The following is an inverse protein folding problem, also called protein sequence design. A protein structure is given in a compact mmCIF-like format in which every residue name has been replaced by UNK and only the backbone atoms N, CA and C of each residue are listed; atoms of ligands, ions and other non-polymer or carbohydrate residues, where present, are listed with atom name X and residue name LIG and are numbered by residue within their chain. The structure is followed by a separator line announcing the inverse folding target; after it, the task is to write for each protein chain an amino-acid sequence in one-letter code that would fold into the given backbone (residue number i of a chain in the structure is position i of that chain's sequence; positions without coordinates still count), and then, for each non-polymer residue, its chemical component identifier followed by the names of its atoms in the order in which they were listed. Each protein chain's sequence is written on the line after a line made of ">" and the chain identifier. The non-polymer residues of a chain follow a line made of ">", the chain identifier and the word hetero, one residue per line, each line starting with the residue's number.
data_IF_002962179709
#
_entry.id   IF_002962179709
#
_cell.length_a   1.000
_cell.length_b   1.000
_cell.length_c   1.000
_cell.angle_alpha   90.00
_cell.angle_beta   90.00
_cell.angle_gamma   90.00
#
_symmetry.space_group_name_H-M   'P 1'
#
loop_
_entity.id
_entity.type
_entity.pdbx_description
1 polymer ?
#
# COMPACT_ATOMS: atom_id res chain seq x y z
N UNK A 1 16.65 8.90 5.64
CA UNK A 1 17.88 9.74 5.44
C UNK A 1 17.80 11.22 5.09
N UNK A 2 18.38 12.19 5.47
CA UNK A 2 18.61 13.55 4.76
C UNK A 2 18.34 13.61 3.56
N UNK A 3 17.49 14.67 3.36
CA UNK A 3 17.10 15.29 1.82
C UNK A 3 18.07 15.84 1.26
N UNK A 4 19.12 16.21 1.92
CA UNK A 4 20.22 16.63 1.47
C UNK A 4 21.86 15.97 1.11
N UNK A 5 21.75 14.62 1.29
CA UNK A 5 21.93 13.77 1.34
C UNK A 5 23.07 13.97 -0.22
N UNK A 6 24.24 14.56 -0.51
CA UNK A 6 24.38 14.17 -1.43
C UNK A 6 24.20 13.34 -3.05
N UNK A 7 23.97 11.62 -2.56
CA UNK A 7 23.69 10.72 -3.55
C UNK A 7 22.25 11.31 -4.03
N UNK A 8 21.59 11.53 -3.29
CA UNK A 8 19.88 11.97 -3.20
C UNK A 8 19.81 12.95 -4.82
N UNK A 9 20.81 13.95 -4.82
CA UNK A 9 21.08 15.24 -5.56
C UNK A 9 21.69 14.40 -7.55
N UNK A 10 21.55 13.16 -6.91
CA UNK A 10 22.23 12.86 -8.38
C UNK A 10 21.35 12.68 -9.58
N UNK A 11 21.83 12.97 -10.92
CA UNK A 11 20.19 12.87 -12.04
C UNK A 11 20.01 11.56 -12.15
N UNK A 12 18.58 11.16 -12.54
CA UNK A 12 17.91 10.12 -12.25
C UNK A 12 17.37 9.56 -11.00
N UNK A 13 17.62 10.21 -9.56
CA UNK A 13 16.99 9.65 -8.30
C UNK A 13 16.09 10.98 -8.06
N UNK A 14 14.85 10.25 -7.82
CA UNK A 14 13.52 10.59 -6.99
C UNK A 14 13.86 10.83 -5.68
N UNK A 15 13.68 11.36 -4.74
CA UNK A 15 13.79 11.36 -3.51
C UNK A 15 12.53 10.93 -3.27
N UNK A 16 11.55 9.84 -1.80
CA UNK A 16 10.34 9.72 -1.65
C UNK A 16 9.87 10.12 0.03
N UNK A 17 9.22 10.08 0.49
CA UNK A 17 8.93 9.70 1.93
C UNK A 17 9.07 8.56 2.27
N UNK A 18 9.31 8.17 3.73
CA UNK A 18 9.62 6.65 4.30
C UNK A 18 7.99 6.09 3.47
N UNK A 19 8.28 4.52 3.04
CA UNK A 19 7.25 3.70 2.38
C UNK A 19 6.46 3.55 3.54
N UNK A 20 4.87 3.75 2.67
CA UNK A 20 3.88 3.09 3.43
C UNK A 20 2.81 2.06 2.47
N UNK A 21 1.66 1.76 2.91
CA UNK A 21 1.36 0.85 1.89
C UNK A 21 0.33 1.56 0.74
N UNK A 22 0.62 0.64 -0.37
CA UNK A 22 0.01 1.67 -1.51
C UNK A 22 1.11 2.51 -2.46
N UNK A 23 2.32 2.49 -1.99
CA UNK A 23 3.68 3.65 -2.57
C UNK A 23 3.76 2.92 -3.51
N UNK A 24 4.27 1.65 -3.65
CA UNK A 24 4.87 0.52 -4.69
C UNK A 24 3.65 0.53 -5.87
N UNK A 25 2.53 1.26 -5.94
CA UNK A 25 1.43 0.72 -7.07
C UNK A 25 1.42 2.71 -7.92
N UNK A 26 2.88 3.15 -6.91
CA UNK A 26 2.56 4.47 -8.11
C UNK A 26 2.94 4.44 -9.25
N UNK A 27 2.55 4.69 -10.53
CA UNK A 27 2.83 4.52 -11.92
C UNK A 27 3.83 5.19 -12.50
N UNK A 28 4.72 6.17 -11.69
CA UNK A 28 6.17 6.61 -11.96
C UNK A 28 6.88 5.47 -11.80
N UNK A 29 6.76 4.41 -11.14
CA UNK A 29 7.22 3.35 -10.58
C UNK A 29 7.26 2.21 -12.19
N UNK A 30 7.98 1.99 -12.91
CA UNK A 30 7.96 1.28 -13.96
C UNK A 30 9.16 0.18 -14.08
N UNK A 31 8.96 -0.37 -15.08
CA UNK A 31 9.49 -1.72 -15.45
C UNK A 31 10.82 -0.95 -16.12
N UNK A 32 12.05 -1.63 -15.68
CA UNK A 32 13.47 -0.97 -16.01
C UNK A 32 14.05 -0.41 -14.47
N UNK A 33 12.91 0.36 -13.91
CA UNK A 33 13.33 1.06 -12.82
C UNK A 33 13.76 0.47 -11.66
N UNK A 34 14.70 1.07 -10.75
CA UNK A 34 15.65 0.60 -9.43
C UNK A 34 14.70 1.27 -8.02
N UNK A 35 13.89 0.91 -7.49
CA UNK A 35 13.61 1.15 -6.12
C UNK A 35 14.32 0.89 -4.92
N UNK A 36 14.86 2.22 -4.33
CA UNK A 36 15.26 1.93 -2.58
C UNK A 36 14.71 1.80 -1.69
N UNK A 37 14.85 0.74 -1.26
CA UNK A 37 13.56 1.10 0.54
C UNK A 37 14.64 1.42 1.13
N UNK A 38 14.56 2.40 2.31
CA UNK A 38 15.30 2.61 3.03
C UNK A 38 14.16 2.69 4.74
N UNK A 39 13.33 3.94 4.62
CA UNK A 39 12.56 3.79 5.51
C UNK A 39 11.41 3.24 4.83
N UNK A 40 10.82 2.97 6.29
CA UNK A 40 9.19 2.71 6.27
C UNK A 40 7.94 3.58 7.36
N UNK A 41 6.54 3.74 6.79
CA UNK A 41 5.95 4.80 8.32
C UNK A 41 5.76 3.29 9.16
N UNK A 42 5.74 3.63 10.49
CA UNK A 42 4.95 3.09 11.90
C UNK A 42 4.06 3.13 12.48
N UNK A 43 3.42 2.95 12.82
CA UNK A 43 2.38 2.77 13.79
C UNK A 43 1.30 3.99 13.10
N UNK A 44 1.64 4.76 12.61
CA UNK A 44 0.81 6.10 12.18
C UNK A 44 -0.18 5.26 10.74
N UNK A 45 0.59 4.53 9.98
CA UNK A 45 -0.35 3.86 9.01
C UNK A 45 -0.07 2.77 8.59
N UNK A 46 -0.77 1.86 7.71
CA UNK A 46 -0.49 0.45 7.40
C UNK A 46 1.15 0.59 6.91
N UNK A 47 1.50 -0.43 7.04
CA UNK A 47 3.10 -0.41 6.70
C UNK A 47 3.18 -1.34 5.48
N UNK A 48 4.27 -1.35 4.69
CA UNK A 48 4.76 -1.59 3.12
C UNK A 48 4.41 -3.34 3.57
N UNK A 49 4.00 -3.87 2.84
CA UNK A 49 3.46 -5.68 2.44
C UNK A 49 4.41 -6.32 1.57
N UNK A 50 4.98 -7.44 1.66
CA UNK A 50 5.32 -8.11 1.00
C UNK A 50 5.40 -8.32 -0.14
N UNK A 51 3.67 -8.67 -0.71
CA UNK A 51 3.21 -8.50 -1.48
C UNK A 51 3.51 -7.13 -2.65
N UNK A 52 3.39 -6.23 -2.12
CA UNK A 52 3.67 -5.09 -3.32
C UNK A 52 5.13 -4.84 -3.22
N UNK A 53 6.34 -5.44 -2.43
CA UNK A 53 7.40 -5.52 -3.17
C UNK A 53 7.72 -6.93 -4.21
N UNK A 54 7.15 -7.78 -4.14
CA UNK A 54 6.83 -8.97 -5.17
C UNK A 54 5.74 -8.38 -6.86
N UNK A 55 5.04 -7.50 -6.05
CA UNK A 55 4.64 -7.26 -7.33
C UNK A 55 4.89 -5.94 -8.34
N UNK A 56 6.17 -5.03 -7.65
CA UNK A 56 6.65 -4.50 -8.22
C UNK A 56 7.87 -5.35 -8.84
N UNK A 57 8.53 -6.04 -8.30
CA UNK A 57 9.50 -7.00 -9.05
C UNK A 57 8.86 -7.89 -10.10
N UNK A 58 7.84 -8.68 -10.18
CA UNK A 58 7.02 -8.82 -10.98
C UNK A 58 6.73 -7.86 -12.09
N UNK A 59 6.65 -7.09 -12.36
CA UNK A 59 6.50 -5.96 -13.17
C UNK A 59 7.96 -5.57 -13.81
N UNK A 60 9.45 -6.28 -13.47
CA UNK A 60 10.31 -6.03 -14.08
C UNK A 60 10.85 -4.75 -13.02
N UNK A 61 10.93 -4.22 -11.73
CA UNK A 61 11.51 -3.46 -11.23
C UNK A 61 12.55 -3.88 -10.09
N UNK A 62 13.59 -3.35 -10.36
CA UNK A 62 14.59 -3.98 -9.10
C UNK A 62 14.53 -3.35 -8.09
N UNK A 63 14.56 -3.95 -6.63
CA UNK A 63 14.18 -3.35 -5.71
C UNK A 63 15.36 -3.74 -4.97
N UNK A 64 15.89 -3.08 -4.24
CA UNK A 64 17.33 -2.90 -2.72
C UNK A 64 16.74 -2.24 -2.01
N UNK A 65 16.90 -2.97 -0.72
CA UNK A 65 16.39 -2.83 0.63
C UNK A 65 17.59 -2.31 1.37
N UNK A 66 17.73 -1.62 2.25
CA UNK A 66 18.96 -1.33 3.35
C UNK A 66 18.48 -0.42 4.43
N UNK A 67 18.82 -0.88 5.61
CA UNK A 67 18.91 0.15 6.77
C UNK A 67 17.18 -0.02 6.82
N UNK A 68 16.59 0.26 8.05
CA UNK A 68 15.41 0.05 9.11
C UNK A 68 14.43 -1.37 8.66
N UNK A 69 13.38 -0.61 7.54
CA UNK A 69 12.46 -1.94 6.95
C UNK A 69 12.55 -2.55 6.26
N UNK A 70 13.38 -1.35 5.19
CA UNK A 70 14.53 -1.96 3.87
C UNK A 70 15.07 -3.23 4.15
N UNK A 71 16.19 -2.86 4.96
CA UNK A 71 16.66 -4.17 5.05
C UNK A 71 15.86 -5.43 5.62
N UNK A 72 15.14 -5.42 6.85
CA UNK A 72 14.26 -6.53 7.65
C UNK A 72 13.36 -7.18 6.35
N UNK A 73 13.14 -6.02 4.80
CA UNK A 73 12.43 -7.01 3.64
C UNK A 73 12.86 -7.74 3.13
N UNK A 74 14.31 -7.07 2.52
CA UNK A 74 15.59 -7.32 1.91
C UNK A 74 16.16 -8.80 2.11
N UNK A 75 16.06 -9.10 3.82
CA UNK A 75 16.00 -10.31 4.05
C UNK A 75 15.22 -11.40 3.71
N UNK A 76 14.31 -11.11 4.23
CA UNK A 76 12.55 -11.81 3.73
C UNK A 76 12.70 -12.41 2.79
N UNK A 77 12.78 -11.30 1.74
CA UNK A 77 12.76 -11.45 0.08
C UNK A 77 13.92 -11.76 -0.88
N UNK A 78 14.90 -12.16 -0.19
CA UNK A 78 16.37 -12.38 -0.91
C UNK A 78 15.95 -13.58 -1.74
N UNK A 79 15.19 -14.82 -0.88
CA UNK A 79 14.90 -16.13 -2.12
C UNK A 79 13.67 -15.65 -3.32
N UNK A 80 13.19 -14.62 -3.28
CA UNK A 80 13.02 -13.72 -4.53
C UNK A 80 13.19 -13.16 -5.37
N UNK A 81 14.62 -12.75 -5.34
CA UNK A 81 15.26 -11.91 -5.67
C UNK A 81 15.61 -10.46 -5.51
N UNK A 82 15.05 -10.36 -4.09
CA UNK A 82 15.57 -8.44 -3.70
C UNK A 82 16.22 -8.30 -3.12
N UNK A 83 17.36 -7.32 -3.75
CA UNK A 83 19.04 -7.05 -3.52
C UNK A 83 18.37 -6.38 -2.07
N UNK A 84 19.87 -7.08 -0.93
CA UNK A 84 19.88 -6.85 0.05
C UNK A 84 20.94 -6.02 0.18
N UNK A 85 21.13 -4.93 1.24
CA UNK A 85 22.82 -3.71 1.31
C UNK A 85 23.11 -3.45 2.13
N UNK A 86 24.11 -3.53 3.18
CA UNK A 86 24.62 -3.18 4.26
C UNK A 86 24.43 -3.85 5.44
N UNK A 87 24.85 -3.45 6.27
CA UNK A 87 25.36 -4.05 7.41
C UNK A 87 23.87 -4.85 8.43
N UNK A 88 22.94 -3.61 8.14
CA UNK A 88 21.41 -4.09 8.98
C UNK A 88 20.71 -5.35 7.92
N UNK A 89 21.39 -5.34 6.83
CA UNK A 89 20.34 -6.42 6.23
C UNK A 89 21.26 -7.72 6.14
N UNK A 90 22.46 -7.70 6.09
CA UNK A 90 23.16 -8.99 6.52
C UNK A 90 23.20 -9.45 8.23
N UNK A 91 22.66 -8.32 8.81
CA UNK A 91 22.49 -8.85 10.39
C UNK A 91 21.02 -9.52 10.33
N UNK A 92 20.18 -9.19 9.60
CA UNK A 92 18.66 -10.06 9.37
C UNK A 92 19.19 -11.30 8.32
N UNK A 93 19.48 -11.17 7.72
CA UNK A 93 19.84 -12.61 6.77
C UNK A 93 20.52 -13.67 7.48
N UNK A 94 21.39 -13.53 8.58
CA UNK A 94 22.26 -14.10 9.35
C UNK A 94 21.44 -14.76 10.63
N UNK A 95 20.50 -14.07 10.81
CA UNK A 95 19.33 -13.80 12.64
C UNK A 95 20.55 -13.41 13.41
N UNK A 96 20.96 -12.95 13.08
CA UNK A 96 21.90 -12.11 14.20
C UNK A 96 20.95 -10.92 15.13
N UNK A 97 20.07 -10.94 14.44
CA UNK A 97 18.71 -9.69 14.75
C UNK A 97 17.74 -10.21 14.54
N UNK A 98 16.69 -9.83 14.88
CA UNK A 98 15.19 -10.62 14.42
C UNK A 98 14.48 -9.83 14.60
N UNK A 99 14.09 -8.69 15.66
CA UNK A 99 12.86 -7.99 16.48
C UNK A 99 12.91 -6.52 15.72
N UNK A 100 11.82 -6.31 15.62
CA UNK A 100 11.09 -5.21 15.35
C UNK A 100 11.97 -3.48 15.76
N UNK A 101 12.00 -3.80 17.02
CA UNK A 101 12.40 -2.94 17.69
C UNK A 101 13.85 -2.41 17.37
N UNK A 102 14.74 -3.14 16.87
CA UNK A 102 15.81 -3.34 16.31
C UNK A 102 15.91 -2.07 15.44
N UNK A 103 15.28 -1.82 14.75
CA UNK A 103 15.20 -0.53 13.68
C UNK A 103 14.09 0.47 13.80
N UNK A 104 13.41 0.32 14.59
CA UNK A 104 12.39 1.38 15.24
C UNK A 104 12.61 2.89 15.54
N UNK A 105 12.24 3.41 14.94
CA UNK A 105 12.09 4.84 15.64
C UNK A 105 10.98 5.92 16.10
N UNK A 106 11.27 6.74 16.85
CA UNK A 106 9.71 7.85 16.76
C UNK A 106 9.99 8.71 15.80
N UNK A 107 9.09 8.73 15.11
CA UNK A 107 9.37 10.23 13.61
C UNK A 107 8.92 11.69 14.38
N UNK A 108 8.95 12.46 14.13
CA UNK A 108 8.38 13.74 14.12
C UNK A 108 7.37 14.02 13.45
N UNK A 109 5.87 14.55 13.56
CA UNK A 109 4.43 14.45 13.56
C UNK A 109 4.73 15.86 12.39
N UNK A 110 5.88 16.62 12.40
CA UNK A 110 6.08 17.92 11.45
C UNK A 110 5.83 17.58 9.63
N UNK A 111 6.26 16.02 9.70
CA UNK A 111 6.39 15.59 7.94
C UNK A 111 8.03 15.82 7.48
N UNK A 112 8.64 15.94 8.46
CA UNK A 112 9.61 15.92 7.82
C UNK A 112 11.01 14.71 8.06
N UNK A 113 10.09 13.99 8.74
CA UNK A 113 10.60 12.83 8.54
C UNK A 113 11.65 11.93 9.35
N UNK A 114 12.05 13.10 10.28
CA UNK A 114 13.21 12.70 11.01
C UNK A 114 13.32 11.90 12.25
N UNK A 115 14.50 11.13 12.50
CA UNK A 115 14.51 10.46 13.67
C UNK A 115 14.49 10.51 14.34
N UNK A 116 13.81 11.04 15.86
CA UNK A 116 14.27 11.63 16.99
C UNK A 116 14.60 10.72 18.12
N UNK A 117 15.09 9.97 18.07
CA UNK A 117 15.13 8.67 18.80
C UNK A 117 16.24 7.28 18.05
N UNK A 118 17.16 6.75 18.59
CA UNK A 118 17.72 5.86 18.03
C UNK A 118 17.41 4.06 18.41
N UNK A 119 17.36 4.10 17.03
CA UNK A 119 17.53 2.23 16.84
C UNK A 119 18.37 1.50 17.70
N UNK A 120 18.21 0.46 17.89
CA UNK A 120 18.87 -0.76 18.73
C UNK A 120 20.27 -1.34 17.71
N UNK A 121 20.09 -0.76 16.42
CA UNK A 121 21.26 -1.33 15.35
C UNK A 121 22.46 -0.65 15.92
N UNK A 122 22.04 1.05 15.48
CA UNK A 122 23.05 2.41 15.80
C UNK A 122 23.69 2.00 17.26
N UNK A 123 22.84 1.42 18.12
CA UNK A 123 23.38 1.60 19.84
C UNK A 123 24.31 0.30 20.12
N UNK A 124 24.16 -0.75 19.09
CA UNK A 124 24.96 -1.91 18.64
C UNK A 124 26.28 -1.50 18.34
N UNK A 125 26.22 -0.86 16.99
CA UNK A 125 27.32 -0.26 16.64
C UNK A 125 28.37 0.67 17.35
N UNK A 126 27.82 1.35 17.97
CA UNK A 126 28.07 2.39 18.60
C UNK A 126 29.17 1.57 20.01
N UNK A 127 28.43 0.88 20.60
CA UNK A 127 29.20 0.41 21.69
C UNK A 127 29.97 -0.89 20.87
N UNK A 128 30.05 -1.35 19.63
CA UNK A 128 31.04 -2.36 19.15
C UNK A 128 32.48 -1.29 18.83
N UNK A 129 32.05 0.02 18.41
CA UNK A 129 33.40 1.42 17.60
C UNK A 129 33.76 1.29 19.50
N UNK A 130 32.97 1.66 20.55
CA UNK A 130 33.23 1.66 21.83
C UNK A 130 34.16 0.61 22.37
N UNK A 131 34.24 -0.91 22.33
CA UNK A 131 34.76 -1.73 22.29
C UNK A 131 36.33 -1.99 21.35
N UNK A 132 36.24 -1.09 20.44
CA UNK A 132 37.18 -1.78 19.19
C UNK A 132 38.11 -0.18 20.15
N UNK A 133 37.98 0.79 20.36
CA UNK A 133 38.51 1.81 20.73
C UNK A 133 38.80 1.51 22.40
N UNK A 134 39.05 0.30 23.16
CA UNK A 134 39.16 -0.06 24.56
C UNK A 134 38.71 0.62 25.76
N UNK A 135 37.35 1.53 25.40
CA UNK A 135 36.87 2.29 26.10
C UNK A 135 35.70 1.06 27.00
N UNK A 136 35.28 0.11 26.69
CA UNK A 136 34.66 -0.96 27.48
C UNK A 136 35.01 -2.37 27.09
N UNK A 137 34.66 -2.85 27.66
CA UNK A 137 34.68 -4.61 27.50
C UNK A 137 33.64 -5.38 27.09
N UNK A 138 33.20 -6.15 26.31
CA UNK A 138 32.06 -7.21 26.06
C UNK A 138 31.14 -6.97 27.02
N UNK A 139 31.66 -7.47 28.32
CA UNK A 139 30.39 -7.44 29.76
C UNK A 139 29.90 -5.78 29.99
N UNK A 140 30.46 -5.01 29.89
CA UNK A 140 30.34 -3.34 29.62
C UNK A 140 29.24 -3.27 29.14
N UNK A 141 29.82 -3.66 27.57
CA UNK A 141 28.83 -3.43 26.19
C UNK A 141 27.61 -4.65 26.52
N UNK A 142 27.56 -5.32 26.72
CA UNK A 142 26.12 -6.12 26.97
C UNK A 142 25.16 -5.90 27.84
N UNK A 143 25.85 -5.11 29.08
CA UNK A 143 25.13 -4.68 29.57
C UNK A 143 24.88 -3.69 29.73
N UNK A 144 25.37 -2.31 29.00
CA UNK A 144 24.81 -0.98 28.73
C UNK A 144 23.49 -1.37 27.31
N UNK A 145 23.67 -2.29 26.50
CA UNK A 145 22.79 -2.70 25.74
C UNK A 145 21.51 -3.08 25.67
N UNK A 146 21.90 -4.20 26.80
CA UNK A 146 20.32 -4.29 27.88
C UNK A 146 19.82 -3.57 28.76
N UNK A 147 20.41 -2.48 28.81
CA UNK A 147 19.71 -1.68 29.16
C UNK A 147 19.11 -0.35 28.63
N UNK A 148 19.77 0.13 27.59
CA UNK A 148 18.96 0.76 26.34
C UNK A 148 17.91 -0.04 25.67
N UNK A 149 17.93 -1.21 25.16
CA UNK A 149 17.11 -1.68 24.69
C UNK A 149 15.31 -1.92 25.60
N UNK A 150 15.91 -2.09 27.02
CA UNK A 150 14.48 -1.47 27.60
C UNK A 150 13.92 -0.43 27.29
N UNK A 151 14.49 0.49 27.19
CA UNK A 151 13.84 1.72 27.18
C UNK A 151 13.22 1.78 25.69
N UNK A 152 11.75 2.28 26.18
CA UNK A 152 10.67 1.78 24.67
C UNK A 152 11.27 2.80 23.72
N UNK A 153 11.35 2.67 22.77
CA UNK A 153 11.54 2.90 21.11
C UNK A 153 11.81 4.66 21.14
N UNK A 154 10.55 5.06 20.71
CA UNK A 154 9.82 6.37 20.85
C UNK A 154 11.22 7.10 22.17
N UNK A 155 11.53 6.96 23.36
CA UNK A 155 11.95 7.51 23.92
C UNK A 155 13.36 7.27 24.18
N UNK A 156 14.53 6.42 23.42
CA UNK A 156 15.34 6.39 23.05
C UNK A 156 16.36 7.44 22.38
N UNK A 157 16.25 8.20 23.19
CA UNK A 157 16.78 9.54 23.14
C UNK A 157 18.26 9.36 23.36
N UNK A 158 19.00 10.64 23.33
CA UNK A 158 20.42 10.60 23.66
C UNK A 158 20.38 11.11 25.52
N UNK A 159 19.02 11.77 25.70
CA UNK A 159 19.23 11.88 26.80
C UNK A 159 19.08 10.70 27.95
N UNK A 160 18.20 9.62 27.08
CA UNK A 160 17.85 8.48 27.52
C UNK A 160 19.43 7.75 27.93
N UNK A 161 19.85 7.82 26.40
CA UNK A 161 21.17 7.33 26.91
C UNK A 161 22.38 7.21 27.78
N UNK A 162 22.42 9.09 28.30
CA UNK A 162 23.36 9.25 29.42
C UNK A 162 22.63 8.95 30.50
N UNK A 163 21.02 8.81 30.79
CA UNK A 163 20.45 8.51 32.01
C UNK A 163 20.68 7.33 32.08
N UNK A 164 20.38 5.77 31.67
CA UNK A 164 21.06 4.89 31.26
C UNK A 164 22.73 4.43 32.16
N UNK A 165 23.47 5.27 31.40
CA UNK A 165 24.75 5.47 31.52
C UNK A 165 25.45 5.99 33.02
N UNK A 166 24.72 6.97 33.62
CA UNK A 166 24.71 7.01 35.11
C UNK A 166 24.10 6.00 36.17
N UNK A 167 22.89 5.16 35.45
CA UNK A 167 22.70 4.67 36.53
C UNK A 167 23.55 3.05 36.52
N UNK A 168 24.08 3.29 35.52
CA UNK A 168 25.15 2.34 35.49
C UNK A 168 27.08 2.38 35.47
N UNK A 169 27.00 3.43 36.39
CA UNK A 169 28.31 3.89 36.29
C UNK A 169 29.36 4.00 35.17
N UNK A 170 28.46 4.09 34.24
CA UNK A 170 29.46 4.06 32.75
C UNK A 170 29.39 5.73 32.05
N UNK A 171 30.21 6.45 32.99
CA UNK A 171 30.80 7.91 32.65
C UNK A 171 31.80 7.69 31.51
N UNK A 172 32.54 7.06 31.75
CA UNK A 172 33.59 6.63 30.21
C UNK A 172 33.38 6.47 29.27
N UNK A 173 32.25 5.54 29.00
CA UNK A 173 31.36 5.42 27.86
C UNK A 173 30.77 6.80 27.32
N UNK A 174 29.61 7.24 28.10
CA UNK A 174 29.17 8.56 28.41
C UNK A 174 30.56 9.89 27.84
N UNK A 175 31.28 9.55 28.13
CA UNK A 175 32.19 10.76 27.62
C UNK A 175 32.88 10.78 26.90
N UNK A 176 33.09 9.54 26.34
CA UNK A 176 33.41 8.90 25.24
C UNK A 176 33.12 9.29 23.51
N UNK A 177 31.54 8.97 24.04
CA UNK A 177 30.53 9.14 22.98
C UNK A 177 30.05 10.30 22.71
N UNK A 178 29.87 11.33 23.63
CA UNK A 178 29.89 12.74 23.66
C UNK A 178 30.90 13.48 22.98
N UNK A 179 32.05 12.62 22.80
CA UNK A 179 32.58 13.77 22.42
C UNK A 179 32.94 13.16 20.98
N UNK A 180 32.85 12.07 20.55
CA UNK A 180 32.38 11.38 19.14
C UNK A 180 31.20 12.47 18.10
N UNK A 181 30.64 12.43 18.96
CA UNK A 181 29.35 13.12 18.23
C UNK A 181 29.44 14.86 18.13
N UNK A 182 30.50 15.27 19.14
CA UNK A 182 30.89 16.93 19.10
C UNK A 182 31.78 16.96 17.79
N UNK A 183 32.56 15.92 17.34
CA UNK A 183 33.35 15.76 15.93
C UNK A 183 32.37 15.83 14.38
N UNK A 184 31.69 14.70 14.73
CA UNK A 184 30.72 13.98 13.79
C UNK A 184 29.30 14.03 14.15
N UNK A 185 28.30 14.65 14.11
CA UNK A 185 26.76 14.28 14.58
C UNK A 185 26.75 13.47 14.20
N UNK A 186 26.91 12.71 12.97
CA UNK A 186 26.23 10.99 12.18
C UNK A 186 27.13 10.46 12.83
N UNK A 187 27.93 9.74 14.00
CA UNK A 187 28.52 9.11 14.35
C UNK A 187 27.80 8.16 15.27
N UNK A 188 28.42 6.62 14.60
CA UNK A 188 27.55 5.55 14.56
C UNK A 188 26.04 5.28 14.36
N UNK A 189 25.56 6.23 13.25
CA UNK A 189 24.72 6.21 12.60
C UNK A 189 24.51 5.33 11.37
N UNK A 190 24.47 4.07 11.60
CA UNK A 190 24.51 2.49 10.71
C UNK A 190 23.27 2.72 9.71
N UNK A 191 22.60 3.38 10.01
CA UNK A 191 21.32 3.23 9.26
C UNK A 191 21.19 4.30 7.89
N UNK A 192 22.16 5.29 8.23
CA UNK A 192 22.49 6.16 7.13
C UNK A 192 23.99 5.44 6.53
N UNK A 193 24.44 5.00 6.82
CA UNK A 193 25.49 4.25 6.46
C UNK A 193 25.17 3.50 5.49
N UNK A 194 24.06 2.30 5.58
CA UNK A 194 24.22 1.46 4.88
C UNK A 194 23.01 2.35 4.02
N UNK A 195 22.17 3.06 3.95
CA UNK A 195 21.26 4.00 3.39
C UNK A 195 22.01 4.66 2.03
N UNK A 196 23.39 4.73 2.12
CA UNK A 196 24.02 5.65 1.50
C UNK A 196 24.91 4.52 0.80
N UNK A 197 25.14 3.29 0.82
CA UNK A 197 25.73 2.49 0.81
C UNK A 197 24.71 1.96 -0.23
N UNK A 198 23.49 1.72 -0.04
CA UNK A 198 22.43 1.18 -0.74
C UNK A 198 22.18 1.96 -2.27
N UNK A 199 22.10 3.67 -1.98
CA UNK A 199 22.01 4.24 -3.00
C UNK A 199 23.20 4.38 -4.06
N UNK A 200 24.52 4.36 -3.40
CA UNK A 200 25.52 4.03 -4.53
C UNK A 200 25.84 2.83 -5.38
N UNK A 201 25.28 1.73 -5.15
CA UNK A 201 24.65 0.15 -5.38
C UNK A 201 23.82 0.42 -6.56
N UNK A 202 22.75 1.11 -6.17
CA UNK A 202 22.06 1.40 -7.32
C UNK A 202 22.34 2.29 -8.61
N UNK A 203 23.41 3.17 -8.03
CA UNK A 203 24.03 4.32 -9.28
C UNK A 203 24.95 3.74 -10.05
N UNK A 204 25.54 2.13 -9.74
CA UNK A 204 26.75 0.89 -9.71
C UNK A 204 26.09 0.65 -10.63
N UNK A 205 25.58 0.95 -12.04
CA UNK A 205 25.00 0.34 -12.91
C UNK A 205 25.64 -1.54 -13.69
N UNK A 206 26.66 -1.88 -13.11
CA UNK A 206 27.09 -2.53 -13.35
C UNK A 206 27.32 -3.73 -11.76
N UNK A 207 26.67 -3.37 -11.04
CA UNK A 207 26.60 -4.29 -9.69
C UNK A 207 25.30 -5.34 -9.04
N UNK A 208 24.13 -4.64 -9.77
CA UNK A 208 22.57 -5.05 -9.31
C UNK A 208 22.13 -6.38 -10.09
N UNK A 209 22.46 -7.71 -9.24
CA UNK A 209 21.97 -8.83 -10.54
C UNK A 209 20.92 -8.31 -11.10
N UNK A 210 20.93 -8.62 -12.24
CA UNK A 210 20.10 -8.79 -13.38
C UNK A 210 19.10 -10.14 -13.16
N UNK A 211 18.04 -9.97 -12.61
CA UNK A 211 16.62 -11.09 -12.57
C UNK A 211 16.42 -11.16 -13.67
N UNK A 212 17.06 -11.98 -14.23
CA UNK A 212 16.80 -12.32 -16.08
C UNK A 212 15.64 -12.51 -16.34
N UNK A 213 14.37 -12.86 -15.40
CA UNK A 213 13.31 -13.21 -15.37
C UNK A 213 12.20 -12.52 -14.30
N UNK A 214 11.61 -11.71 -14.68
CA UNK A 214 10.30 -11.06 -13.98
C UNK A 214 9.78 -12.25 -12.67
N UNK A 215 9.53 -12.38 -11.45
CA UNK A 215 9.20 -13.05 -10.68
C UNK A 215 7.76 -13.47 -11.01
N UNK A 216 7.66 -14.93 -11.06
CA UNK A 216 6.41 -15.44 -11.88
C UNK A 216 5.30 -15.04 -11.29
N UNK A 217 4.03 -14.36 -11.85
CA UNK A 217 2.98 -13.87 -10.79
C UNK A 217 2.24 -15.07 -10.29
N UNK A 218 2.36 -16.33 -10.18
CA UNK A 218 1.45 -17.58 -9.78
C UNK A 218 2.31 -17.71 -8.70
N UNK A 219 3.59 -17.75 -8.24
CA UNK A 219 4.29 -17.32 -7.21
C UNK A 219 4.18 -17.02 -6.00
N UNK A 220 3.29 -16.04 -6.28
CA UNK A 220 2.76 -14.54 -4.91
C UNK A 220 1.71 -14.16 -5.28
N UNK A 221 1.10 -13.96 -6.19
CA UNK A 221 -0.63 -13.95 -6.05
C UNK A 221 -1.64 -14.11 -5.43
N UNK A 222 -2.45 -13.61 -4.62
CA UNK A 222 -3.65 -14.22 -4.21
C UNK A 222 -4.61 -13.18 -4.35
N UNK A 223 -6.03 -14.11 -3.96
CA UNK A 223 -7.42 -13.18 -3.78
C UNK A 223 -7.38 -12.07 -2.67
N UNK A 224 -6.63 -12.49 -1.94
CA UNK A 224 -6.05 -11.45 -1.33
C UNK A 224 -5.47 -10.32 -1.71
N UNK A 225 -4.23 -11.10 -2.35
CA UNK A 225 -3.55 -9.82 -2.98
C UNK A 225 -4.05 -8.47 -3.81
N UNK A 226 -4.77 -9.82 -4.67
CA UNK A 226 -6.04 -8.86 -5.99
C UNK A 226 -7.23 -7.69 -5.45
N UNK A 227 -7.25 -8.22 -4.52
CA UNK A 227 -8.82 -7.73 -3.84
C UNK A 227 -8.10 -6.03 -3.02
N UNK A 228 -6.95 -6.02 -2.15
CA UNK A 228 -6.61 -5.26 -1.59
C UNK A 228 -5.73 -3.92 -2.35
N UNK A 229 -4.93 -4.56 -3.64
CA UNK A 229 -4.78 -3.98 -4.56
C UNK A 229 -5.15 -3.18 -5.49
N UNK A 230 -6.42 -3.39 -5.51
CA UNK A 230 -7.34 -2.61 -6.38
C UNK A 230 -7.96 -1.40 -5.93
N UNK A 231 -7.18 -1.57 -4.21
CA UNK A 231 -7.81 0.03 -3.57
C UNK A 231 -6.49 1.04 -4.60
N UNK A 232 -5.75 0.64 -5.17
CA UNK A 232 -4.00 1.57 -5.89
C UNK A 232 -4.84 1.55 -7.17
N UNK A 233 -5.59 0.85 -7.81
CA UNK A 233 -5.79 0.92 -9.18
C UNK A 233 -6.38 2.57 -9.46
N UNK A 234 -5.53 3.22 -10.19
CA UNK A 234 -5.77 4.05 -10.71
C UNK A 234 -5.71 4.73 -12.25
N UNK A 235 -6.53 5.15 -12.87
CA UNK A 235 -6.64 5.48 -14.60
C UNK A 235 -6.68 7.06 -14.76
N UNK A 236 -5.46 7.46 -15.43
CA UNK A 236 -6.21 9.19 -15.63
C UNK A 236 -6.70 8.85 -17.16
N UNK A 237 -7.78 9.15 -17.02
CA UNK A 237 -8.58 9.52 -17.90
C UNK A 237 -9.68 11.05 -18.19
N UNK A 238 -9.88 11.30 -19.52
CA UNK A 238 -10.51 12.76 -19.72
C UNK A 238 -9.65 14.01 -19.28
N UNK A 239 -8.31 13.73 -18.65
CA UNK A 239 -7.24 14.90 -17.82
C UNK A 239 -7.96 14.46 -15.82
N UNK A 240 -8.33 13.56 -16.01
CA UNK A 240 -8.93 13.05 -14.59
C UNK A 240 -8.57 11.98 -13.59
N UNK A 241 -7.66 11.93 -12.72
CA UNK A 241 -7.05 10.81 -12.35
C UNK A 241 -8.24 10.45 -11.42
N UNK A 242 -8.58 9.13 -11.60
CA UNK A 242 -10.02 8.52 -10.93
C UNK A 242 -9.73 6.73 -10.43
N UNK A 243 -9.59 6.55 -8.97
CA UNK A 243 -10.16 5.19 -8.91
C UNK A 243 -10.85 4.15 -9.68
N UNK A 244 -10.06 3.29 -10.12
CA UNK A 244 -10.92 2.28 -10.88
C UNK A 244 -11.51 1.52 -10.11
N UNK A 245 -11.58 1.38 -8.98
CA UNK A 245 -12.96 0.49 -8.26
C UNK A 245 -13.73 1.43 -8.42
N UNK A 246 -13.82 2.76 -8.05
CA UNK A 246 -15.10 3.58 -7.65
C UNK A 246 -15.42 3.77 -8.98
N UNK A 247 -14.90 3.51 -10.28
CA UNK A 247 -15.41 3.85 -11.63
C UNK A 247 -16.34 2.09 -11.87
N UNK A 248 -15.93 1.54 -12.11
CA UNK A 248 -16.19 -0.09 -11.60
C UNK A 248 -17.70 0.29 -10.84
N UNK A 249 -17.56 0.44 -9.56
CA UNK A 249 -18.64 0.46 -8.29
C UNK A 249 -20.09 1.49 -9.43
N UNK A 250 -19.35 2.74 -9.62
CA UNK A 250 -20.24 3.49 -9.89
C UNK A 250 -21.03 3.03 -11.32
N UNK A 251 -20.65 1.93 -12.32
CA UNK A 251 -20.97 0.72 -13.89
C UNK A 251 -21.64 0.35 -12.74
N UNK A 252 -21.31 -0.48 -12.09
CA UNK A 252 -22.24 -1.48 -11.31
C UNK A 252 -23.98 -1.00 -10.82
N UNK A 253 -23.81 0.20 -10.19
CA UNK A 253 -25.07 1.00 -9.70
C UNK A 253 -25.78 1.51 -11.01
N UNK A 254 -25.39 2.01 -11.53
CA UNK A 254 -25.89 3.14 -12.56
C UNK A 254 -26.40 2.52 -14.09
N UNK A 255 -24.93 2.32 -14.54
CA UNK A 255 -25.48 1.48 -16.18
C UNK A 255 -26.36 0.43 -16.03
N UNK A 256 -27.77 0.64 -17.07
CA UNK A 256 -28.55 -0.57 -16.76
C UNK A 256 -28.33 -1.30 -17.76
N UNK A 257 -27.74 -1.35 -18.46
CA UNK A 257 -26.84 -2.36 -19.41
C UNK A 257 -25.43 -3.26 -18.43
N UNK A 258 -25.06 -2.88 -17.25
CA UNK A 258 -23.71 -3.64 -16.97
C UNK A 258 -24.29 -4.96 -16.40
N UNK A 259 -25.34 -5.76 -16.73
CA UNK A 259 -25.58 -7.36 -16.63
C UNK A 259 -25.17 -8.16 -17.58
N UNK A 260 -25.33 -7.52 -18.43
CA UNK A 260 -24.91 -7.69 -19.87
C UNK A 260 -23.15 -7.70 -19.86
N UNK A 261 -22.32 -6.31 -19.21
CA UNK A 261 -21.07 -5.94 -19.26
C UNK A 261 -20.29 -7.23 -18.60
N UNK A 262 -21.55 -7.43 -17.45
CA UNK A 262 -21.12 -8.82 -16.56
C UNK A 262 -20.95 -10.11 -17.13
N UNK A 263 -21.88 -10.63 -17.75
CA UNK A 263 -21.94 -11.76 -18.20
C UNK A 263 -21.08 -12.01 -19.68
N UNK A 264 -20.52 -10.90 -20.29
CA UNK A 264 -19.47 -10.71 -21.20
C UNK A 264 -17.80 -10.94 -20.48
N UNK A 265 -17.93 -10.18 -19.00
CA UNK A 265 -16.98 -10.28 -18.81
C UNK A 265 -16.65 -12.14 -17.97
N UNK A 266 -17.26 -12.76 -17.28
CA UNK A 266 -17.78 -13.74 -17.17
C UNK A 266 -17.55 -14.87 -18.49
N UNK A 267 -17.92 -14.72 -19.48
CA UNK A 267 -17.55 -15.41 -20.92
C UNK A 267 -16.06 -15.71 -21.14
N UNK A 268 -15.75 -13.95 -21.53
CA UNK A 268 -14.06 -13.88 -21.43
C UNK A 268 -13.40 -14.59 -20.31
N UNK A 269 -13.82 -14.68 -19.12
CA UNK A 269 -12.72 -15.54 -17.89
C UNK A 269 -13.32 -16.94 -18.26
N UNK A 270 -14.07 -17.11 -19.04
CA UNK A 270 -14.53 -18.90 -18.91
C UNK A 270 -13.14 -18.88 -20.24
N UNK A 271 -13.39 -18.82 -21.16
CA UNK A 271 -12.67 -18.66 -22.39
C UNK A 271 -10.61 -18.76 -21.98
N UNK A 272 -10.71 -17.65 -20.75
CA UNK A 272 -9.28 -17.39 -20.77
C UNK A 272 -8.80 -17.49 -19.00
N UNK A 273 -8.99 -18.55 -18.89
CA UNK A 273 -8.47 -19.57 -17.32
C UNK A 273 -7.25 -19.12 -16.95
N UNK A 274 -7.55 -18.49 -15.58
CA UNK A 274 -6.15 -17.96 -14.79
C UNK A 274 -5.36 -19.01 -14.56
N UNK A 275 -5.84 -20.31 -14.52
CA UNK A 275 -4.68 -21.56 -13.90
C UNK A 275 -4.06 -21.92 -15.18
N UNK A 276 -4.39 -21.40 -16.34
CA UNK A 276 -4.31 -22.20 -17.66
C UNK A 276 -4.71 -23.33 -18.45
N UNK A 277 -5.83 -23.47 -17.63
CA UNK A 277 -6.37 -24.70 -18.53
C UNK A 277 -7.23 -24.05 -19.28
N UNK A 278 -7.78 -25.08 -20.54
CA UNK A 278 -7.99 -24.86 -21.24
C UNK A 278 -9.47 -24.54 -21.82
N UNK A 279 -9.33 -22.83 -22.51
CA UNK A 279 -10.40 -22.09 -22.26
C UNK A 279 -11.76 -22.84 -22.50
N UNK A 280 -13.02 -22.48 -22.27
CA UNK A 280 -14.55 -23.12 -22.66
C UNK A 280 -15.62 -21.94 -22.71
N UNK A 281 -16.80 -22.25 -23.82
CA UNK A 281 -17.36 -20.89 -23.59
C UNK A 281 -18.62 -21.03 -22.69
N UNK A 282 -18.69 -19.73 -21.78
CA UNK A 282 -19.35 -20.02 -20.33
C UNK A 282 -20.20 -20.84 -20.23
N UNK A 283 -21.48 -21.25 -21.68
CA UNK A 283 -22.80 -21.72 -21.04
C UNK A 283 -22.45 -23.76 -20.88
N UNK A 284 -21.07 -24.36 -21.71
CA UNK A 284 -20.51 -25.48 -21.49
C UNK A 284 -19.88 -25.80 -20.10
N UNK A 285 -19.19 -24.34 -19.76
CA UNK A 285 -18.21 -24.46 -17.88
C UNK A 285 -19.47 -24.39 -17.31
N UNK A 286 -20.53 -23.69 -17.32
CA UNK A 286 -22.11 -23.54 -16.52
C UNK A 286 -23.19 -24.85 -16.28
N UNK A 287 -22.78 -25.94 -17.44
CA UNK A 287 -23.36 -26.89 -18.00
C UNK A 287 -22.61 -28.03 -16.83
N UNK A 288 -20.86 -28.33 -17.16
CA UNK A 288 -20.88 -29.11 -16.61
C UNK A 288 -20.63 -28.84 -14.96
N UNK A 289 -21.03 -27.28 -14.31
CA UNK A 289 -20.70 -27.35 -12.91
C UNK A 289 -22.35 -27.29 -12.04
N UNK A 290 -23.43 -26.91 -12.59
CA UNK A 290 -24.67 -27.07 -12.55
C UNK A 290 -25.80 -27.85 -13.11
N UNK A 291 -25.50 -28.60 -14.74
CA UNK A 291 -26.80 -29.29 -15.13
C UNK A 291 -27.67 -28.47 -15.73
N UNK A 292 -27.11 -26.86 -16.27
CA UNK A 292 -28.09 -25.75 -16.74
C UNK A 292 -28.82 -25.07 -15.81
N UNK A 293 -29.02 -25.82 -15.15
CA UNK A 293 -30.01 -25.07 -13.98
C UNK A 293 -29.81 -23.69 -13.19
N UNK A 294 -28.37 -22.92 -13.40
CA UNK A 294 -28.59 -20.94 -12.95
C UNK A 294 -27.91 -20.98 -13.92
N UNK A 295 -28.27 -19.66 -13.33
CA UNK A 295 -27.35 -18.70 -14.53
C UNK A 295 -25.71 -18.86 -14.06
N UNK A 296 -25.11 -18.30 -14.79
CA UNK A 296 -23.95 -18.11 -14.63
C UNK A 296 -23.39 -17.08 -13.96
N UNK A 297 -23.38 -15.83 -13.70
CA UNK A 297 -23.84 -14.61 -12.32
C UNK A 297 -23.97 -15.23 -11.20
N UNK A 298 -24.81 -16.16 -10.75
CA UNK A 298 -25.27 -16.68 -9.61
C UNK A 298 -24.06 -17.89 -8.91
N UNK A 299 -23.07 -17.85 -10.14
CA UNK A 299 -22.39 -19.54 -9.76
C UNK A 299 -21.04 -18.78 -9.86
N UNK A 300 -20.95 -17.96 -10.35
CA UNK A 300 -19.16 -17.71 -10.80
C UNK A 300 -18.95 -16.32 -10.16
N UNK A 301 -18.34 -15.94 -9.28
CA UNK A 301 -17.95 -14.65 -8.55
C UNK A 301 -16.31 -14.77 -8.70
N UNK A 302 -15.37 -14.74 -10.10
CA UNK A 302 -14.13 -14.57 -10.08
C UNK A 302 -13.39 -13.30 -9.07
N UNK A 303 -12.45 -12.92 -8.88
CA UNK A 303 -11.38 -11.94 -8.26
C UNK A 303 -11.82 -11.10 -9.49
N UNK A 304 -11.47 -9.98 -9.16
CA UNK A 304 -11.58 -8.97 -10.13
C UNK A 304 -10.02 -8.41 -10.03
N UNK A 305 -9.15 -8.23 -10.95
CA UNK A 305 -8.27 -7.65 -10.82
C UNK A 305 -8.32 -6.22 -11.64
N UNK A 306 -8.27 -5.07 -10.93
CA UNK A 306 -8.78 -3.47 -11.56
C UNK A 306 -6.61 -3.27 -12.48
N UNK A 307 -5.82 -3.79 -12.08
CA UNK A 307 -4.81 -3.18 -12.51
C UNK A 307 -4.24 -3.73 -13.63
N UNK A 308 -5.17 -4.77 -14.44
CA UNK A 308 -5.48 -5.36 -15.33
C UNK A 308 -5.85 -5.10 -16.59
N UNK A 309 -5.00 -4.48 -17.41
CA UNK A 309 -5.72 -3.13 -18.58
C UNK A 309 -6.97 -3.82 -19.50
N UNK A 310 -6.44 -5.16 -19.79
CA UNK A 310 -7.90 -5.84 -20.43
C UNK A 310 -9.44 -6.12 -19.45
N UNK A 311 -9.02 -6.35 -18.68
CA UNK A 311 -10.11 -6.45 -17.45
C UNK A 311 -10.37 -5.08 -17.15
N UNK A 312 -9.89 -4.38 -17.24
CA UNK A 312 -10.64 -2.88 -16.88
C UNK A 312 -11.44 -2.34 -18.43
N UNK A 313 -10.80 -2.70 -19.53
CA UNK A 313 -11.60 -2.16 -20.42
C UNK A 313 -12.78 -2.99 -20.59
N UNK A 314 -12.81 -4.55 -20.54
CA UNK A 314 -14.51 -5.17 -20.04
C UNK A 314 -15.09 -4.98 -19.88
N UNK A 315 -14.75 -4.41 -18.37
CA UNK A 315 -15.50 -4.13 -17.12
C UNK A 315 -16.45 -2.40 -17.14
N UNK A 316 -15.37 -1.81 -17.95
CA UNK A 316 -15.71 -0.22 -18.18
C UNK A 316 -16.09 -0.25 -19.58
N UNK A 317 -16.37 -1.04 -20.37
CA UNK A 317 -16.30 -0.47 -21.87
C UNK A 317 -17.96 0.02 -22.34
N UNK A 318 -18.92 0.26 -21.08
CA UNK A 318 -20.08 1.02 -21.71
C UNK A 318 -19.57 2.72 -20.65
N UNK A 319 -18.66 2.99 -20.14
CA UNK A 319 -18.33 3.59 -19.14
C UNK A 319 -18.32 5.44 -20.44
N UNK A 320 -19.24 6.36 -20.10
CA UNK A 320 -18.86 7.42 -20.73
C UNK A 320 -18.34 8.78 -20.06
N UNK A 321 -18.08 9.83 -20.44
CA UNK A 321 -17.63 11.23 -19.73
C UNK A 321 -17.98 11.31 -18.74
N UNK A 322 -19.58 11.30 -19.02
CA UNK A 322 -20.52 11.99 -17.85
C UNK A 322 -20.55 11.22 -16.54
N UNK A 323 -20.46 9.34 -17.31
CA UNK A 323 -20.30 8.48 -15.97
C UNK A 323 -18.59 8.98 -15.17
N UNK A 324 -18.15 9.54 -16.14
CA UNK A 324 -16.28 9.95 -15.17
C UNK A 324 -16.51 10.98 -14.44
N UNK A 325 -17.03 12.30 -14.72
CA UNK A 325 -17.24 13.15 -14.30
C UNK A 325 -18.41 12.77 -13.19
N UNK A 326 -19.39 12.17 -13.12
CA UNK A 326 -20.47 11.40 -11.79
C UNK A 326 -19.49 11.02 -10.42
N UNK A 327 -18.83 10.07 -11.13
CA UNK A 327 -17.40 9.95 -10.27
C UNK A 327 -16.45 10.20 -9.61
N UNK A 328 -16.32 11.48 -10.54
CA UNK A 328 -14.86 12.68 -9.57
C UNK A 328 -15.87 13.62 -8.84
N UNK A 329 -17.41 13.96 -8.96
CA UNK A 329 -17.95 14.69 -8.30
C UNK A 329 -18.32 13.69 -6.89
N UNK A 330 -18.63 12.76 -7.32
CA UNK A 330 -18.98 11.61 -6.08
C UNK A 330 -17.84 11.44 -5.05
N UNK A 331 -16.84 11.39 -5.09
CA UNK A 331 -15.17 11.23 -4.63
C UNK A 331 -14.87 12.91 -3.92
N UNK A 332 -15.11 14.16 -4.87
CA UNK A 332 -14.95 15.31 -4.09
C UNK A 332 -16.53 15.55 -3.00
N UNK A 333 -17.48 14.73 -3.29
CA UNK A 333 -18.24 15.07 -2.22
C UNK A 333 -17.48 14.14 -1.00
N UNK A 334 -17.23 13.01 -1.37
CA UNK A 334 -16.77 11.94 -0.29
C UNK A 334 -15.63 12.24 0.61
N UNK A 335 -14.64 13.14 0.04
CA UNK A 335 -13.74 14.40 0.78
C UNK A 335 -14.37 15.29 1.62
N UNK A 336 -15.38 15.66 0.74
CA UNK A 336 -16.33 17.06 1.64
C UNK A 336 -16.43 16.33 3.01
N UNK A 337 -17.17 15.30 3.24
CA UNK A 337 -17.66 14.93 4.39
C UNK A 337 -16.41 14.63 4.87
N UNK A 338 -15.26 13.87 4.91
CA UNK A 338 -14.17 13.52 5.65
C UNK A 338 -13.47 14.56 6.13
N UNK A 339 -13.21 15.52 5.09
CA UNK A 339 -12.83 17.26 5.55
C UNK A 339 -13.80 17.63 7.02
N UNK A 340 -15.11 17.81 6.67
CA UNK A 340 -16.26 18.35 7.72
C UNK A 340 -16.67 17.07 9.38
N UNK A 341 -15.90 16.03 9.02
CA UNK A 341 -16.42 15.21 10.08
C UNK A 341 -15.01 14.77 10.51
N UNK A 342 -13.67 14.59 10.64
CA UNK A 342 -13.01 14.01 11.13
C UNK A 342 -13.36 12.25 11.65
N UNK A 343 -12.52 11.57 11.53
CA UNK A 343 -12.99 10.23 12.01
C UNK A 343 -14.18 9.29 10.85
N UNK A 344 -14.66 9.93 9.66
CA UNK A 344 -16.00 9.06 9.14
C UNK A 344 -14.79 8.73 8.17
N UNK A 345 -15.54 7.30 8.31
CA UNK A 345 -15.55 6.44 7.43
C UNK A 345 -16.69 5.92 6.71
N UNK A 346 -16.61 5.55 5.23
CA UNK A 346 -18.14 4.72 5.15
C UNK A 346 -18.79 3.72 5.05
N UNK A 347 -17.84 3.27 6.16
CA UNK A 347 -19.20 2.03 7.04
C UNK A 347 -19.85 2.93 7.94
N UNK A 348 -19.72 4.08 8.23
CA UNK A 348 -20.51 5.00 9.06
C UNK A 348 -21.90 4.77 8.26
N UNK A 349 -21.91 5.15 7.08
CA UNK A 349 -23.27 4.84 6.39
C UNK A 349 -23.76 3.87 6.82
N UNK A 350 -25.20 4.22 7.04
CA UNK A 350 -26.13 2.84 7.40
C UNK A 350 -26.31 1.88 6.25
N UNK A 351 -26.75 0.48 6.49
CA UNK A 351 -26.77 -0.13 5.79
C UNK A 351 -28.27 -0.10 4.71
N UNK A 352 -29.14 -0.09 5.34
CA UNK A 352 -30.59 0.49 5.12
C UNK A 352 -30.82 1.40 4.19
N UNK A 353 -30.16 2.54 4.49
CA UNK A 353 -30.07 3.43 3.32
C UNK A 353 -29.51 3.51 2.14
N UNK A 354 -28.00 2.73 2.52
CA UNK A 354 -27.81 2.42 1.24
C UNK A 354 -28.49 1.35 -0.43
N UNK A 355 -29.55 0.38 1.00
CA UNK A 355 -29.82 -0.61 -0.01
C UNK A 355 -31.43 -0.10 -0.43
N UNK A 356 -32.08 0.73 0.45
CA UNK A 356 -32.92 1.25 -0.28
C UNK A 356 -32.83 2.16 -1.57
N UNK A 357 -31.35 2.75 -1.25
CA UNK A 357 -31.18 3.89 -2.89
C UNK A 357 -30.49 3.03 -4.00
N UNK A 358 -30.27 1.75 -3.43
CA UNK A 358 -29.72 0.38 -4.55
C UNK A 358 -31.08 0.27 -5.48
N UNK A 359 -31.84 -0.22 -4.23
CA UNK A 359 -33.73 -0.61 -5.10
C UNK A 359 -34.36 0.03 -5.64
N UNK A 360 -34.38 1.60 -5.53
CA UNK A 360 -34.77 2.63 -6.52
C UNK A 360 -34.24 2.83 -7.62
N UNK A 361 -32.69 2.88 -7.54
CA UNK A 361 -31.76 2.90 -9.00
C UNK A 361 -32.38 2.13 -9.42
N UNK A 362 -31.87 0.35 -8.97
CA UNK A 362 -32.42 -0.81 -9.84
C UNK A 362 -33.72 -0.60 -10.07
N UNK A 363 -34.79 0.19 -9.61
CA UNK A 363 -36.57 -0.46 -9.55
C UNK A 363 -36.66 -1.84 -9.53
N UNK A 364 -36.28 -2.40 -8.16
CA UNK A 364 -36.41 -4.10 -8.29
C UNK A 364 -37.10 -4.21 -6.87
N UNK A 365 -37.62 -5.32 -6.71
CA UNK A 365 -38.22 -5.74 -5.15
C UNK A 365 -37.42 -6.33 -4.02
N UNK A 366 -37.75 -6.44 -2.78
CA UNK A 366 -36.42 -6.76 -1.95
C UNK A 366 -36.66 -8.19 -2.51
N UNK A 367 -37.31 -8.92 -2.98
CA UNK A 367 -37.06 -10.65 -3.44
C UNK A 367 -36.00 -10.44 -4.61
N UNK A 368 -35.87 -9.52 -5.31
CA UNK A 368 -35.31 -9.69 -6.64
C UNK A 368 -33.81 -8.90 -6.34
N UNK A 369 -33.43 -8.60 -4.89
CA UNK A 369 -32.39 -7.50 -5.06
C UNK A 369 -31.33 -7.85 -4.76
N UNK A 370 -31.00 -9.52 -4.51
CA UNK A 370 -29.80 -10.60 -4.27
C UNK A 370 -29.53 -10.91 -5.53
N UNK A 371 -30.40 -11.35 -6.62
CA UNK A 371 -30.33 -11.07 -8.00
C UNK A 371 -29.73 -10.11 -8.95
N UNK A 372 -30.22 -9.22 -8.47
CA UNK A 372 -29.92 -8.29 -9.30
C UNK A 372 -28.39 -7.63 -9.45
N UNK A 373 -28.17 -7.65 -7.72
CA UNK A 373 -26.20 -7.95 -7.22
C UNK A 373 -25.72 -8.48 -7.84
N UNK A 374 -26.27 -9.94 -7.93
CA UNK A 374 -25.60 -10.98 -8.42
C UNK A 374 -25.18 -10.42 -10.22
N UNK A 375 -26.02 -10.15 -10.58
CA UNK A 375 -26.66 -10.36 -12.22
C UNK A 375 -25.30 -8.88 -12.51
N UNK A 376 -24.99 -8.02 -11.63
CA UNK A 376 -23.99 -6.79 -11.79
C UNK A 376 -22.45 -7.21 -11.11
N UNK A 377 -22.42 -8.42 -10.79
CA UNK A 377 -21.03 -8.61 -9.98
C UNK A 377 -20.97 -8.33 -8.77
N UNK A 378 -21.48 -8.14 -8.17
CA UNK A 378 -21.79 -7.64 -6.66
C UNK A 378 -21.66 -9.18 -5.91
N UNK A 379 -22.01 -10.04 -6.19
CA UNK A 379 -22.13 -11.58 -5.39
C UNK A 379 -23.59 -11.28 -4.46
N UNK A 380 -23.81 -10.58 -4.06
CA UNK A 380 -25.45 -10.27 -3.57
C UNK A 380 -25.30 -8.91 -2.85
N UNK A 381 -26.44 -8.90 -2.65
CA UNK A 381 -27.30 -7.69 -2.05
C UNK A 381 -26.57 -7.06 -0.65
N UNK A 382 -25.98 -7.89 0.19
CA UNK A 382 -25.25 -7.46 1.49
C UNK A 382 -23.49 -6.62 0.86
N UNK A 383 -23.30 -7.56 -0.24
CA UNK A 383 -22.05 -6.95 -1.15
C UNK A 383 -22.11 -6.08 -1.81
N UNK A 384 -22.86 -5.83 -2.45
CA UNK A 384 -23.55 -4.67 -3.04
C UNK A 384 -23.89 -3.23 -2.45
N UNK A 385 -24.64 -3.20 -1.01
CA UNK A 385 -24.44 -2.47 -0.34
C UNK A 385 -22.87 -2.29 0.25
N UNK A 386 -22.25 -3.12 0.77
CA UNK A 386 -20.76 -2.52 1.32
C UNK A 386 -20.19 -1.79 0.23
N UNK A 387 -20.21 -2.19 -1.19
CA UNK A 387 -19.77 -1.38 -2.14
C UNK A 387 -20.24 -0.01 -2.63
N UNK A 388 -21.31 -0.38 -2.57
CA UNK A 388 -22.09 1.56 -2.73
C UNK A 388 -21.85 2.99 -1.81
N UNK A 389 -21.64 2.38 -0.60
CA UNK A 389 -21.90 3.12 0.77
C UNK A 389 -20.58 4.42 0.19
N UNK A 390 -19.67 4.42 -0.78
CA UNK A 390 -18.77 5.21 -0.91
C UNK A 390 -19.76 5.83 -1.95
N UNK A 391 -20.42 5.74 -2.83
CA UNK A 391 -20.98 6.71 -3.91
C UNK A 391 -22.58 7.36 -2.81
N UNK A 392 -22.92 7.08 -1.23
CA UNK A 392 -23.91 7.56 -0.81
C UNK A 392 -23.75 8.94 -1.01
N UNK A 393 -22.87 9.56 -0.16
CA UNK A 393 -22.73 11.02 -0.52
C UNK A 393 -22.63 12.19 -1.41
N UNK A 394 -22.14 11.48 -2.37
CA UNK A 394 -22.57 11.83 -3.91
C UNK A 394 -23.90 12.31 -4.66
N UNK A 395 -24.56 10.64 -3.82
CA UNK A 395 -25.99 10.48 -4.95
C UNK A 395 -26.57 11.53 -3.51
N UNK A 396 -26.44 11.39 -2.15
CA UNK A 396 -27.47 12.30 -1.47
C UNK A 396 -27.34 13.78 -1.90
N UNK A 397 -26.22 14.31 -2.29
CA UNK A 397 -25.96 15.74 -3.34
C UNK A 397 -26.47 15.95 -4.13
N UNK A 398 -26.33 15.00 -5.48
CA UNK A 398 -27.57 15.02 -6.53
C UNK A 398 -28.69 14.86 -6.49
N UNK A 399 -29.11 14.17 -5.29
CA UNK A 399 -30.79 13.79 -5.37
C UNK A 399 -31.12 15.80 -4.32
N UNK A 400 -30.07 16.21 -3.51
CA UNK A 400 -30.69 17.33 -3.57
C UNK A 400 -31.06 18.69 -4.46
N UNK A 401 -29.65 18.76 -5.10
CA UNK A 401 -29.56 19.75 -6.23
C UNK A 401 -30.60 19.46 -7.33
N UNK A 402 -31.30 17.85 -7.73
CA UNK A 402 -32.09 18.39 -8.74
C UNK A 402 -33.27 18.32 -8.38
N UNK A 403 -33.94 18.12 -6.80
CA UNK A 403 -35.20 18.84 -6.14
C UNK A 403 -35.04 20.48 -6.04
N UNK A 404 -33.84 20.98 -5.48
CA UNK A 404 -33.78 22.32 -5.68
C UNK A 404 -33.94 22.84 -6.83
N UNK A 405 -33.67 22.14 -7.82
CA UNK A 405 -34.05 22.78 -9.45
C UNK A 405 -35.19 22.90 -9.87
N UNK A 406 -35.63 21.31 -9.18
CA UNK A 406 -37.43 21.45 -9.62
C UNK A 406 -37.89 21.96 -8.53
N UNK A 407 -37.75 23.25 -7.88
CA UNK A 407 -38.36 23.61 -7.06
C UNK A 407 -38.46 25.33 -7.49
N UNK A 408 -37.21 25.50 -8.07
CA UNK A 408 -37.17 26.56 -8.52
C UNK A 408 -38.07 26.79 -10.03
N UNK A 409 -37.68 25.85 -10.96
CA UNK A 409 -38.24 25.63 -11.97
C UNK A 409 -39.98 26.00 -11.63
N UNK A 410 -40.16 24.95 -10.68
CA UNK A 410 -41.73 25.77 -10.46
C UNK A 410 -42.55 27.18 -10.12
N UNK A 411 -41.37 27.49 -9.41
CA UNK A 411 -41.47 29.03 -8.87
C UNK A 411 -40.77 30.25 -9.89
N UNK A 412 -40.64 30.11 -10.59
CA UNK A 412 -40.19 30.86 -11.73
C UNK A 412 -41.76 30.49 -13.03
N UNK A 413 -42.86 29.96 -12.60
CA UNK A 413 -43.64 29.52 -13.65
C UNK A 413 -44.90 29.99 -13.14
N UNK A 414 -44.74 31.06 -11.83
CA UNK A 414 -45.61 31.94 -10.92
C UNK A 414 -46.14 33.17 -11.42
#
# INVERSE_FOLDING_TARGET
>A
MPSSEPPLAAPGVQAWPPVGHGDLFDPAIRSGDTVVIIDGVYHQAPALRHKEILAAMGQGVKVIGAASIGALRAAELAPYGMLGVGHIYAAYAREEINGDDEVAVGQAPDGEFGALTWPVVNLRHILQLTQSAGVIDGERAAKILQALRAVYYPQRTWAAVRAVCRRLDETEFAGWLAAQLEQDRHFGDLKRADALEAVRTALDDGTAPQTDAPLEPAAWETTYFRRWSNAFARTCVDRLELSTEDRLVYQQVFDPAFAKTWAAYLGHRSLNPADGAAGLPLEARLAQVTGGGLGADRVFHPPIDLRDEQTVALLLAGETEQDRRAVARYADALVGERRTRPGFTVAAVRDDLTRQLLMRVWQCSEQEFDAEASARGLVCGARAVVAAKRLVPGLLQEMRETTTERTEAAGVTR
#
